data_IF_867449299266
#
_entry.id   IF_867449299266
#
_cell.length_a   1.000
_cell.length_b   1.000
_cell.length_c   1.000
_cell.angle_alpha   90.00
_cell.angle_beta   90.00
_cell.angle_gamma   90.00
#
_symmetry.space_group_name_H-M   'P 1'
#
loop_
_entity.id
_entity.type
_entity.pdbx_description
1 polymer ?
#
# COMPACT_ATOMS: atom_id res chain seq x y z
N UNK A 1 3.06 -37.85 -7.33
CA UNK A 1 3.59 -37.18 -5.70
C UNK A 1 3.16 -35.71 -5.79
N UNK A 2 1.95 -35.11 -5.92
CA UNK A 2 1.81 -33.86 -5.98
C UNK A 2 2.06 -33.43 -4.74
N UNK A 3 3.53 -32.48 -4.90
CA UNK A 3 3.69 -31.51 -4.55
C UNK A 3 2.55 -30.75 -4.27
N UNK A 4 2.83 -30.18 -2.48
CA UNK A 4 1.62 -29.66 -2.05
C UNK A 4 1.37 -28.12 -3.06
N UNK A 5 0.31 -27.98 -4.38
CA UNK A 5 0.80 -26.62 -4.78
C UNK A 5 1.01 -25.33 -3.59
N UNK A 6 2.44 -23.99 -3.62
CA UNK A 6 2.43 -23.32 -3.18
C UNK A 6 0.99 -22.30 -2.76
N UNK A 7 0.84 -21.98 -1.67
CA UNK A 7 -0.58 -21.38 -1.65
C UNK A 7 -0.37 -20.00 -2.09
N UNK A 8 -1.19 -19.66 -3.02
CA UNK A 8 -1.20 -18.48 -3.84
C UNK A 8 -1.77 -17.12 -2.96
N UNK A 9 -0.81 -16.03 -3.13
CA UNK A 9 -1.39 -14.53 -2.50
C UNK A 9 -1.92 -13.57 -3.81
N UNK A 10 -2.60 -13.68 -4.15
CA UNK A 10 -3.37 -12.40 -4.87
C UNK A 10 -2.51 -10.84 -4.98
N UNK A 11 -2.50 -10.25 -5.75
CA UNK A 11 -1.51 -9.26 -5.74
C UNK A 11 -2.65 -8.15 -6.32
N UNK A 12 -3.49 -7.37 -5.89
CA UNK A 12 -4.19 -6.22 -6.43
C UNK A 12 -3.73 -4.99 -7.30
N UNK A 13 -2.67 -5.32 -7.78
CA UNK A 13 -1.26 -4.16 -8.49
C UNK A 13 -0.44 -4.73 -9.27
N UNK A 14 -0.25 -4.21 -10.64
CA UNK A 14 0.98 -4.38 -11.56
C UNK A 14 1.86 -3.46 -11.26
N UNK A 15 2.07 -2.39 -10.24
CA UNK A 15 2.98 -1.49 -10.27
C UNK A 15 4.20 -2.36 -9.64
N UNK A 16 5.71 -2.64 -10.30
CA UNK A 16 6.51 -3.46 -9.23
C UNK A 16 7.20 -2.86 -8.59
N UNK A 17 6.83 -1.54 -7.76
CA UNK A 17 7.35 -1.18 -6.60
C UNK A 17 6.80 -1.95 -5.41
N UNK A 18 4.98 -1.25 -5.77
CA UNK A 18 4.16 -1.80 -4.87
C UNK A 18 4.35 -3.97 -4.61
N UNK A 19 3.97 -4.37 -6.22
CA UNK A 19 4.42 -5.64 -5.91
C UNK A 19 5.84 -6.12 -5.11
N UNK A 20 7.19 -5.53 -5.42
CA UNK A 20 8.67 -5.86 -4.71
C UNK A 20 8.20 -5.90 -3.04
N UNK A 21 7.41 -4.70 -3.07
CA UNK A 21 7.34 -4.29 -1.06
C UNK A 21 6.43 -5.43 -0.67
N UNK A 22 5.67 -6.27 -1.08
CA UNK A 22 4.64 -7.27 -0.63
C UNK A 22 5.71 -8.55 -0.88
N UNK A 23 6.27 -8.42 -1.77
CA UNK A 23 7.26 -9.65 -1.90
C UNK A 23 8.08 -10.04 -0.69
N UNK A 24 8.76 -8.49 -0.94
CA UNK A 24 9.96 -8.99 0.54
C UNK A 24 9.64 -9.03 2.05
N UNK A 25 8.36 -7.98 1.67
CA UNK A 25 7.49 -8.72 3.06
C UNK A 25 7.05 -9.82 3.68
N UNK A 26 6.88 -10.76 2.67
CA UNK A 26 6.58 -12.45 2.88
C UNK A 26 7.83 -13.32 2.93
N UNK A 27 8.37 -12.96 2.37
CA UNK A 27 9.90 -13.20 2.23
C UNK A 27 10.53 -12.93 4.03
N UNK A 28 10.41 -11.70 4.34
CA UNK A 28 10.97 -11.64 5.83
C UNK A 28 10.28 -12.37 6.54
N UNK A 29 9.04 -12.12 6.45
CA UNK A 29 8.03 -12.91 7.15
C UNK A 29 7.32 -14.27 7.64
N UNK A 30 8.36 -14.79 6.52
CA UNK A 30 8.73 -16.31 6.03
C UNK A 30 7.23 -16.93 5.77
N UNK A 31 6.42 -16.07 5.01
CA UNK A 31 5.25 -16.17 4.63
C UNK A 31 5.21 -17.07 2.36
N UNK A 32 4.96 -18.22 3.05
CA UNK A 32 5.10 -19.26 2.42
C UNK A 32 4.17 -19.27 1.25
N UNK A 33 4.05 -18.38 0.45
CA UNK A 33 3.06 -17.89 -0.99
C UNK A 33 3.64 -17.49 -1.61
N UNK A 34 3.06 -17.91 -2.83
CA UNK A 34 3.66 -17.15 -4.56
C UNK A 34 2.75 -16.51 -4.41
N UNK A 35 3.49 -15.06 -5.15
CA UNK A 35 2.10 -13.91 -5.61
C UNK A 35 2.23 -13.93 -6.66
N UNK A 36 0.93 -13.89 -7.50
CA UNK A 36 0.42 -13.61 -8.41
C UNK A 36 -0.79 -12.64 -8.24
N UNK A 37 0.12 -11.09 -9.66
CA UNK A 37 0.16 -10.15 -9.79
C UNK A 37 -1.03 -9.81 -10.75
N UNK A 38 -2.29 -9.20 -10.51
CA UNK A 38 -3.27 -8.47 -11.20
C UNK A 38 -3.80 -7.46 -11.42
N UNK A 39 -4.42 -6.27 -11.97
CA UNK A 39 -4.74 -5.55 -12.44
C UNK A 39 -6.54 -5.36 -11.92
N UNK A 40 -6.35 -4.60 -10.65
CA UNK A 40 -7.83 -4.45 -9.80
C UNK A 40 -7.77 -2.34 -9.53
N UNK A 41 -9.42 -2.59 -9.97
CA UNK A 41 -9.76 -0.86 -9.95
C UNK A 41 -9.88 -0.84 -8.19
N UNK A 42 -9.65 0.69 -7.25
CA UNK A 42 -9.70 0.56 -5.93
C UNK A 42 -11.10 1.15 -5.71
N UNK A 43 -11.51 1.50 -6.24
CA UNK A 43 -13.37 2.16 -6.69
C UNK A 43 -13.19 3.74 -5.29
N UNK A 44 -12.11 3.64 -5.62
CA UNK A 44 -12.15 5.39 -4.48
C UNK A 44 -11.72 6.30 -5.72
N UNK A 45 -11.40 7.74 -5.07
CA UNK A 45 -10.44 9.00 -5.96
C UNK A 45 -9.07 7.82 -5.89
N UNK A 46 -8.63 8.60 -7.40
CA UNK A 46 -7.00 8.80 -8.15
C UNK A 46 -6.36 8.99 -6.74
N UNK A 47 -6.85 10.01 -5.80
CA UNK A 47 -6.05 10.52 -4.79
C UNK A 47 -7.05 10.34 -3.61
N UNK A 48 -7.08 9.12 -2.79
CA UNK A 48 -7.69 8.87 -1.46
C UNK A 48 -7.49 9.91 -0.88
N UNK A 49 -8.54 10.95 -0.14
CA UNK A 49 -8.56 11.37 0.92
C UNK A 49 -8.96 11.51 2.52
N UNK A 50 -8.55 11.15 3.48
CA UNK A 50 -8.58 10.24 4.53
C UNK A 50 -8.27 9.25 5.09
N UNK A 51 -8.24 8.89 6.13
CA UNK A 51 -7.92 7.37 6.76
C UNK A 51 -8.77 6.06 6.03
N UNK A 52 -10.21 6.93 6.25
CA UNK A 52 -11.42 5.61 5.93
C UNK A 52 -11.44 4.86 4.11
N UNK A 53 -11.37 6.24 3.51
CA UNK A 53 -11.20 6.30 1.95
C UNK A 53 -10.20 5.69 1.31
N UNK A 54 -8.81 5.67 1.87
CA UNK A 54 -7.22 4.65 1.23
C UNK A 54 -7.43 3.40 1.83
N UNK A 55 -8.14 3.07 3.36
CA UNK A 55 -8.14 1.91 3.61
C UNK A 55 -9.28 1.09 3.09
N UNK A 56 -10.79 1.92 2.54
CA UNK A 56 -11.50 1.15 1.67
C UNK A 56 -10.88 0.52 0.05
N UNK A 57 -10.12 1.97 -0.32
CA UNK A 57 -9.15 1.47 -1.58
C UNK A 57 -8.35 0.44 -1.44
N UNK A 58 -7.88 0.56 -0.40
CA UNK A 58 -7.16 -1.33 -0.08
C UNK A 58 -7.72 -2.46 -0.38
N UNK A 59 -9.11 -2.35 0.65
CA UNK A 59 -9.81 -3.74 0.75
C UNK A 59 -10.18 -3.85 -0.57
N UNK A 60 -10.64 -3.06 -1.39
CA UNK A 60 -11.78 -2.82 -2.75
C UNK A 60 -10.56 -3.88 -3.98
N UNK A 61 -9.09 -3.00 -3.61
CA UNK A 61 -8.21 -4.38 -4.66
C UNK A 61 -7.69 -5.41 -4.02
N UNK A 62 -7.46 -5.72 -2.74
CA UNK A 62 -7.53 -7.30 -2.38
C UNK A 62 -8.33 -7.82 -2.47
N UNK A 63 -9.73 -7.93 -2.17
CA UNK A 63 -11.25 -8.01 -2.16
C UNK A 63 -11.01 -9.17 -3.84
N UNK A 64 -11.03 -8.18 -4.69
CA UNK A 64 -11.16 -7.89 -5.91
C UNK A 64 -9.91 -9.04 -6.51
N UNK A 65 -8.43 -8.89 -6.19
CA UNK A 65 -7.36 -9.72 -6.85
C UNK A 65 -7.57 -10.90 -6.23
N UNK A 66 -8.26 -11.22 -5.23
CA UNK A 66 -8.48 -13.30 -4.61
C UNK A 66 -9.17 -13.66 -5.81
N UNK A 67 -10.33 -12.88 -5.32
CA UNK A 67 -11.83 -13.35 -6.75
C UNK A 67 -11.55 -13.39 -8.09
N UNK A 68 -10.36 -12.45 -8.48
CA UNK A 68 -9.58 -12.81 -9.53
C UNK A 68 -8.26 -13.52 -10.09
N UNK A 69 -8.54 -14.30 -8.81
CA UNK A 69 -7.32 -15.05 -9.31
C UNK A 69 -7.68 -16.43 -8.71
N UNK A 70 -7.48 -17.66 -9.73
CA UNK A 70 -8.02 -18.87 -8.96
C UNK A 70 -7.32 -19.92 -8.12
N UNK A 71 -7.75 -20.20 -7.20
CA UNK A 71 -7.35 -20.64 -6.38
C UNK A 71 -6.34 -20.01 -5.15
N UNK A 72 -6.44 -18.46 -5.59
CA UNK A 72 -6.02 -17.50 -4.59
C UNK A 72 -6.04 -17.38 -2.62
N UNK A 73 -5.72 -18.06 -1.94
CA UNK A 73 -5.60 -18.43 -0.49
C UNK A 73 -6.39 -16.88 -0.22
N UNK A 74 -4.75 -16.34 -0.51
CA UNK A 74 -4.95 -14.28 -0.15
C UNK A 74 -4.85 -13.72 -1.22
N UNK A 75 -5.67 -12.55 -0.83
CA UNK A 75 -5.78 -11.34 -1.74
C UNK A 75 -5.20 -10.36 -0.83
N UNK A 76 -4.23 -9.23 -1.60
CA UNK A 76 -3.63 -8.34 -1.13
C UNK A 76 -4.02 -6.94 -1.82
N UNK A 77 -4.06 -6.05 -1.22
CA UNK A 77 -4.14 -4.09 -2.05
C UNK A 77 -3.25 -3.27 -1.27
N UNK A 78 -2.63 -2.87 -1.42
CA UNK A 78 -2.02 -1.30 -1.44
C UNK A 78 -2.81 -0.29 -2.42
N UNK A 79 -3.19 1.03 -1.06
CA UNK A 79 -3.41 2.38 -1.54
C UNK A 79 -2.64 3.18 -0.80
N UNK A 80 -2.32 4.50 -1.51
CA UNK A 80 -1.78 5.73 -1.01
C UNK A 80 -2.66 6.69 -1.03
N UNK A 81 -2.27 7.34 0.19
CA UNK A 81 -3.96 8.33 0.27
C UNK A 81 -3.03 9.51 1.32
N UNK A 82 -3.93 10.41 1.51
CA UNK A 82 -3.46 11.63 2.51
C UNK A 82 -4.67 11.70 3.33
N UNK A 83 -4.23 12.21 4.43
CA UNK A 83 -5.13 12.81 5.47
C UNK A 83 -4.93 13.89 6.10
N UNK A 84 -5.58 14.81 6.50
CA UNK A 84 -5.74 15.89 7.40
C UNK A 84 -5.59 15.50 9.01
N UNK A 85 -4.30 16.19 9.69
CA UNK A 85 -4.14 16.14 11.12
C UNK A 85 -4.16 17.36 11.29
N UNK A 86 -4.08 18.05 12.05
CA UNK A 86 -4.07 19.15 13.12
C UNK A 86 -3.35 20.52 11.76
N UNK A 87 -4.33 20.84 11.11
CA UNK A 87 -4.00 21.77 10.07
C UNK A 87 -2.89 21.11 8.52
N UNK A 88 -2.29 20.11 8.82
CA UNK A 88 -1.54 19.67 7.75
C UNK A 88 -2.15 18.83 7.17
N UNK A 89 -1.46 18.52 6.16
CA UNK A 89 -1.84 16.83 5.02
C UNK A 89 -0.46 16.47 5.35
N UNK A 90 -0.94 14.83 5.70
CA UNK A 90 -0.24 13.83 5.67
C UNK A 90 -0.25 12.95 4.35
N UNK A 91 1.34 12.37 4.05
CA UNK A 91 0.79 11.51 3.37
C UNK A 91 1.44 9.87 3.76
N UNK A 92 0.44 9.09 3.84
CA UNK A 92 0.49 7.41 4.35
C UNK A 92 0.41 6.11 3.04
N UNK A 93 0.20 5.07 3.13
CA UNK A 93 -0.05 3.58 2.46
C UNK A 93 -0.77 3.20 3.48
N UNK A 94 -1.82 2.64 2.77
CA UNK A 94 -2.64 1.61 3.56
C UNK A 94 -2.22 0.13 2.80
N UNK A 95 -2.53 -0.96 3.84
CA UNK A 95 -2.32 -2.34 2.92
C UNK A 95 -3.48 -3.21 3.73
N UNK A 96 -4.50 -3.98 2.69
CA UNK A 96 -5.32 -4.66 3.50
C UNK A 96 -4.97 -6.22 2.66
N UNK A 97 -4.75 -7.08 3.88
CA UNK A 97 -5.35 -8.81 3.15
C UNK A 97 -6.46 -9.32 3.81
N UNK A 98 -6.86 -10.01 2.63
CA UNK A 98 -8.13 -10.87 2.75
C UNK A 98 -8.16 -11.92 2.36
N UNK A 99 -8.38 -12.89 3.79
CA UNK A 99 -8.28 -14.18 3.68
C UNK A 99 -9.49 -14.99 3.20
N UNK A 100 -10.29 -14.32 2.94
CA UNK A 100 -11.84 -14.72 2.17
C UNK A 100 -12.67 -14.77 3.39
N UNK A 101 -13.01 -14.85 4.44
CA UNK A 101 -13.51 -14.43 5.74
C UNK A 101 -13.47 -12.52 6.26
N UNK A 102 -12.00 -12.49 6.64
CA UNK A 102 -11.52 -10.82 6.97
C UNK A 102 -10.80 -10.70 6.21
N UNK A 103 -10.61 -8.80 6.37
CA UNK A 103 -9.44 -8.08 6.01
C UNK A 103 -8.98 -7.64 6.83
N UNK A 104 -7.46 -8.27 7.11
CA UNK A 104 -5.95 -7.48 7.84
C UNK A 104 -5.82 -6.23 7.28
N UNK A 105 -5.85 -4.86 8.00
CA UNK A 105 -5.29 -3.78 7.77
C UNK A 105 -4.32 -3.66 8.56
N UNK A 106 -2.99 -3.39 7.24
CA UNK A 106 -2.24 -2.61 7.75
C UNK A 106 -1.92 -0.65 7.18
N UNK A 107 -1.19 0.32 7.88
CA UNK A 107 -0.78 1.30 7.97
C UNK A 107 0.68 1.69 8.21
N UNK A 108 1.02 2.33 7.14
CA UNK A 108 2.41 3.01 7.00
C UNK A 108 2.74 4.46 7.91
N UNK A 109 3.91 4.69 8.63
CA UNK A 109 3.77 5.89 8.72
C UNK A 109 3.74 6.79 8.55
N UNK A 110 3.23 8.33 8.70
CA UNK A 110 2.76 9.09 7.99
C UNK A 110 3.86 10.30 8.39
N UNK A 111 3.92 11.35 6.80
CA UNK A 111 4.60 12.20 6.68
C UNK A 111 3.66 13.53 6.45
N UNK A 112 4.08 14.60 6.81
CA UNK A 112 3.45 16.11 6.55
C UNK A 112 3.90 16.68 5.26
N UNK A 113 2.92 16.69 4.26
CA UNK A 113 3.27 17.89 2.97
C UNK A 113 4.21 18.92 3.49
N UNK A 114 5.11 19.20 2.70
CA UNK A 114 4.99 20.38 2.17
C UNK A 114 4.60 21.67 2.10
N UNK A 115 4.00 22.75 2.59
CA UNK A 115 2.91 23.83 3.07
C UNK A 115 2.61 23.95 1.38
N UNK A 116 3.91 24.14 0.55
CA UNK A 116 3.54 24.88 -0.89
C UNK A 116 3.17 23.54 -1.97
N UNK A 117 4.12 21.94 -1.58
CA UNK A 117 3.06 21.09 -2.32
C UNK A 117 1.71 20.96 -1.87
N UNK A 118 1.17 21.09 -0.41
CA UNK A 118 0.04 21.08 0.10
C UNK A 118 -1.08 22.24 -0.82
N UNK A 119 -0.92 23.22 -1.25
CA UNK A 119 -1.48 24.12 -1.43
C UNK A 119 -1.59 24.28 -3.55
N UNK A 120 -0.78 23.87 -3.62
CA UNK A 120 -0.65 23.03 -5.34
C UNK A 120 -1.39 21.50 -5.64
N UNK A 121 -1.54 21.04 -5.10
CA UNK A 121 -2.37 19.44 -4.95
C UNK A 121 -3.59 19.51 -5.50
N UNK A 122 -4.66 20.42 -5.27
CA UNK A 122 -6.02 20.57 -6.16
C UNK A 122 -5.98 20.72 -7.12
N UNK A 123 -4.86 21.85 -7.61
CA UNK A 123 -4.74 22.02 -9.03
C UNK A 123 -3.66 21.18 -9.92
N UNK A 124 -3.05 20.62 -9.38
CA UNK A 124 -1.37 19.80 -10.49
C UNK A 124 -1.71 18.77 -10.12
N UNK A 125 -2.28 17.82 -8.89
CA UNK A 125 -1.83 16.64 -8.46
C UNK A 125 -0.90 16.62 -7.94
N UNK A 126 -0.23 15.50 -7.29
CA UNK A 126 0.63 14.51 -5.87
C UNK A 126 2.04 14.86 -7.14
N UNK A 127 2.27 14.45 -7.81
CA UNK A 127 3.75 14.48 -8.59
C UNK A 127 3.80 15.75 -8.85
N UNK A 128 3.30 16.50 -9.72
CA UNK A 128 3.84 17.62 -10.23
C UNK A 128 3.78 18.76 -8.83
N UNK A 129 2.70 18.71 -8.15
CA UNK A 129 2.86 19.72 -7.06
C UNK A 129 4.25 19.57 -6.32
N UNK A 130 4.64 18.28 -6.02
CA UNK A 130 6.11 18.25 -5.73
C UNK A 130 7.62 18.44 -6.40
N UNK A 131 7.35 18.52 -8.03
CA UNK A 131 7.95 18.85 -8.93
C UNK A 131 8.22 20.46 -8.90
N UNK A 132 7.11 20.73 -8.69
CA UNK A 132 7.40 22.42 -8.61
C UNK A 132 7.54 22.92 -7.53
N UNK A 133 7.48 22.27 -6.64
CA UNK A 133 7.49 23.01 -5.38
C UNK A 133 9.40 23.19 -4.67
N UNK A 134 10.15 21.71 -5.14
CA UNK A 134 11.01 21.03 -5.16
C UNK A 134 12.38 21.27 -6.76
N UNK A 135 11.72 21.70 -7.62
CA UNK A 135 12.47 21.64 -8.85
C UNK A 135 13.69 20.21 -8.77
N UNK A 136 12.74 18.99 -8.11
CA UNK A 136 13.21 17.96 -9.13
C UNK A 136 12.19 16.78 -9.43
N UNK A 137 11.91 15.50 -10.00
CA UNK A 137 11.31 15.19 -10.61
C UNK A 137 10.57 13.65 -9.27
N UNK A 138 9.62 13.89 -9.09
CA UNK A 138 8.56 13.17 -8.10
C UNK A 138 8.84 11.58 -7.92
N UNK A 139 9.66 10.71 -8.85
CA UNK A 139 10.18 9.91 -8.42
C UNK A 139 9.16 8.50 -8.15
N UNK A 140 8.11 8.59 -8.87
CA UNK A 140 6.70 8.04 -8.61
C UNK A 140 7.16 6.08 -8.77
N UNK A 141 8.28 5.70 -9.44
CA UNK A 141 8.24 4.30 -9.93
C UNK A 141 9.89 3.99 -8.84
N UNK A 142 10.47 4.83 -8.35
CA UNK A 142 11.54 4.70 -7.72
C UNK A 142 11.20 5.11 -5.90
N UNK A 143 12.44 5.32 -5.42
CA UNK A 143 12.41 5.72 -3.66
C UNK A 143 11.48 7.03 -3.87
N UNK A 144 10.58 7.69 -4.37
CA UNK A 144 9.63 8.72 -4.49
C UNK A 144 10.09 9.99 -3.64
N UNK A 145 9.31 11.17 -3.66
CA UNK A 145 9.60 12.21 -3.08
C UNK A 145 9.62 12.14 -1.69
N UNK A 146 9.99 11.49 -0.80
CA UNK A 146 9.91 10.47 0.76
C UNK A 146 11.80 10.46 0.65
N UNK A 147 12.00 10.04 -0.30
CA UNK A 147 13.78 10.09 -0.18
C UNK A 147 13.91 11.71 -0.66
N UNK A 148 13.64 12.14 -0.93
CA UNK A 148 13.91 13.77 -1.61
C UNK A 148 14.20 14.59 -0.53
N UNK A 149 12.72 14.16 0.21
CA UNK A 149 12.51 15.00 2.07
C UNK A 149 13.37 14.76 2.73
N UNK A 150 13.41 13.25 3.05
CA UNK A 150 14.49 12.59 4.12
C UNK A 150 15.73 12.17 4.10
N UNK A 151 16.45 13.00 2.87
CA UNK A 151 17.65 12.53 2.43
C UNK A 151 18.45 10.98 2.14
N UNK A 152 17.12 10.51 1.98
CA UNK A 152 16.76 8.67 1.52
C UNK A 152 16.94 7.96 2.93
N UNK A 153 16.53 8.63 3.93
CA UNK A 153 16.47 7.92 5.29
C UNK A 153 14.97 7.03 5.04
N UNK A 154 14.18 7.57 4.57
CA UNK A 154 12.97 7.07 4.33
C UNK A 154 12.32 7.00 3.10
N UNK A 155 12.58 6.05 2.61
CA UNK A 155 11.62 6.05 1.05
C UNK A 155 10.23 5.56 0.88
N UNK A 156 9.90 5.45 -0.90
CA UNK A 156 8.39 5.19 -0.61
C UNK A 156 8.15 3.46 -0.53
N UNK A 157 9.26 2.67 -1.23
CA UNK A 157 9.55 0.97 -0.73
C UNK A 157 9.18 0.78 0.52
N UNK A 158 10.32 1.48 1.60
CA UNK A 158 10.30 1.44 2.98
C UNK A 158 8.95 1.43 3.25
N UNK A 159 8.23 2.96 2.99
CA UNK A 159 6.78 3.25 3.27
C UNK A 159 5.32 2.12 3.61
N UNK A 160 5.78 1.43 2.18
CA UNK A 160 4.80 0.58 1.80
C UNK A 160 5.35 -1.18 2.31
N UNK A 161 6.06 -1.08 2.41
CA UNK A 161 6.71 -2.30 3.34
C UNK A 161 5.99 -2.45 5.23
N UNK A 162 6.40 -1.09 5.60
CA UNK A 162 5.43 -0.80 6.76
C UNK A 162 4.12 -1.38 7.16
N UNK A 163 3.53 -0.67 6.06
CA UNK A 163 2.12 -0.71 5.97
C UNK A 163 1.50 -3.10 5.73
N UNK A 164 2.52 -3.12 4.91
CA UNK A 164 2.25 -4.19 4.70
C UNK A 164 2.78 -5.64 6.01
N UNK A 165 3.87 -5.09 6.34
CA UNK A 165 4.14 -5.72 8.23
C UNK A 165 3.33 -5.33 9.07
N UNK A 166 2.33 -4.51 9.18
CA UNK A 166 1.67 -3.79 10.24
C UNK A 166 0.64 -4.59 9.57
N UNK A 167 -0.09 -4.84 8.93
CA UNK A 167 -1.40 -5.90 8.15
C UNK A 167 -1.04 -7.29 8.59
N UNK A 168 0.30 -7.79 8.57
CA UNK A 168 0.74 -9.11 8.96
C UNK A 168 0.68 -9.37 10.17
N UNK A 169 0.60 -8.52 11.13
CA UNK A 169 1.16 -8.51 11.94
C UNK A 169 -0.75 -9.18 12.83
N UNK A 170 -1.70 -9.20 12.21
CA UNK A 170 -3.16 -9.99 12.60
C UNK A 170 -3.30 -11.21 11.79
N UNK A 171 -2.67 -10.88 11.07
CA UNK A 171 -2.44 -12.57 9.90
C UNK A 171 -1.55 -13.28 10.51
N UNK A 172 -0.25 -13.08 11.64
CA UNK A 172 -0.07 -13.72 11.82
C UNK A 172 -0.19 -14.25 13.79
N UNK A 173 -0.80 -13.70 14.21
CA UNK A 173 -1.61 -13.34 15.51
C UNK A 173 -3.11 -13.59 15.53
N UNK A 174 -3.21 -14.18 14.78
CA UNK A 174 -5.11 -14.51 14.48
C UNK A 174 -5.62 -14.72 15.82
N UNK A 175 -5.19 -15.45 16.88
CA UNK A 175 -5.75 -15.75 18.17
C UNK A 175 -5.97 -14.50 18.85
N UNK A 176 -5.32 -13.32 18.57
CA UNK A 176 -5.34 -12.28 19.62
C UNK A 176 -6.13 -11.57 18.36
N UNK A 177 -6.47 -11.49 17.65
CA UNK A 177 -7.58 -11.19 16.76
C UNK A 177 -8.75 -11.42 16.07
N UNK A 178 -9.62 -12.51 17.29
CA UNK A 178 -10.90 -13.51 16.98
C UNK A 178 -11.21 -12.68 18.22
N UNK A 179 -12.31 -12.28 17.99
CA UNK A 179 -13.48 -12.07 19.63
C UNK A 179 -13.82 -13.21 19.78
#
# INVERSE_FOLDING_TARGET
>A
SDLPMAAIAAVGTLNPGKLAAIKLCFAEASVAYTCEAIHTESGVADQPMGLDETVLGAKNRALASRAGVPGAQLGIGLESGLVPVDGLLFDFCACAIADGERCFVGVSSMFPLPPRVAALLPTEGYNAAFERATGKPADPDGDGVLAQLSGGVLTRPRQMKESVHTALLQLQNLQLYTD
#
